data_IF_722492536381
#
_entry.id   IF_722492536381
#
_cell.length_a   1.000
_cell.length_b   1.000
_cell.length_c   1.000
_cell.angle_alpha   90.00
_cell.angle_beta   90.00
_cell.angle_gamma   90.00
#
_symmetry.space_group_name_H-M   'P 1'
#
loop_
_entity.id
_entity.type
_entity.pdbx_description
1 polymer ?
#
# COMPACT_ATOMS: atom_id res chain seq x y z
N UNK A 1 -4.43 -9.85 7.24
CA UNK A 1 -5.71 -8.93 7.11
C UNK A 1 -5.54 -8.17 6.38
N UNK A 2 -6.13 -7.96 4.92
CA UNK A 2 -6.30 -7.08 4.03
C UNK A 2 -7.44 -6.13 4.14
N UNK A 3 -7.20 -4.78 4.79
CA UNK A 3 -8.38 -3.86 5.27
C UNK A 3 -8.21 -3.23 3.48
N UNK A 4 -9.54 -3.42 2.84
CA UNK A 4 -9.71 -2.40 1.30
C UNK A 4 -10.43 -1.47 2.37
N UNK A 5 -10.62 -0.10 1.48
CA UNK A 5 -11.48 0.68 2.07
C UNK A 5 -13.09 0.01 1.57
N UNK A 6 -13.74 -0.23 2.11
CA UNK A 6 -15.27 -0.85 1.83
C UNK A 6 -16.08 -0.39 1.35
N UNK A 7 -16.08 0.46 -0.07
CA UNK A 7 -17.24 0.84 -0.29
C UNK A 7 -18.23 -0.19 -1.18
N UNK A 8 -17.50 -1.20 -1.73
CA UNK A 8 -17.69 -2.41 -2.56
C UNK A 8 -18.34 -3.92 -1.69
N UNK A 9 -19.23 -3.40 -1.33
CA UNK A 9 -20.19 -4.54 -0.90
C UNK A 9 -20.58 -5.13 -2.27
N UNK A 10 -20.79 -4.46 -3.06
CA UNK A 10 -21.80 -4.48 -4.85
C UNK A 10 -20.67 -4.22 -5.88
N UNK A 11 -20.85 -4.91 -6.74
CA UNK A 11 -19.60 -4.56 -7.79
C UNK A 11 -20.39 -3.33 -8.72
N UNK A 12 -19.18 -2.95 -8.97
CA UNK A 12 -18.79 -1.41 -9.80
C UNK A 12 -18.70 -1.16 -11.26
N UNK A 13 -19.28 -0.24 -12.11
CA UNK A 13 -18.57 -0.49 -13.93
C UNK A 13 -17.22 -0.35 -13.56
N UNK A 14 -16.51 0.74 -12.75
CA UNK A 14 -15.56 1.21 -13.12
C UNK A 14 -14.56 -0.18 -11.79
N UNK A 15 -15.05 -0.94 -11.08
CA UNK A 15 -14.57 -1.29 -9.92
C UNK A 15 -14.71 -2.65 -9.85
N UNK A 16 -14.55 -3.49 -11.10
CA UNK A 16 -15.32 -5.15 -11.16
C UNK A 16 -14.02 -6.05 -9.55
N UNK A 17 -15.15 -6.71 -8.96
CA UNK A 17 -15.17 -7.63 -7.55
C UNK A 17 -15.74 -6.61 -6.41
N UNK A 18 -15.50 -7.61 -5.26
CA UNK A 18 -15.72 -6.79 -3.97
C UNK A 18 -14.74 -7.58 -2.75
N UNK A 19 -15.19 -6.95 -1.64
CA UNK A 19 -14.26 -7.96 -0.56
C UNK A 19 -14.79 -9.09 -0.61
N UNK A 20 -15.80 -9.54 -0.91
CA UNK A 20 -16.50 -11.16 -1.06
C UNK A 20 -15.69 -11.51 -1.63
N UNK A 21 -15.58 -11.55 -3.60
CA UNK A 21 -14.99 -12.02 -4.04
C UNK A 21 -13.48 -12.17 -4.34
N UNK A 22 -13.02 -11.22 -3.37
CA UNK A 22 -11.63 -11.21 -3.04
C UNK A 22 -11.37 -12.04 -2.22
N UNK A 23 -12.43 -12.48 -1.02
CA UNK A 23 -12.28 -13.14 -0.12
C UNK A 23 -12.37 -14.71 -0.63
N UNK A 24 -13.46 -14.83 -1.52
CA UNK A 24 -13.64 -16.16 -2.20
C UNK A 24 -12.44 -16.59 -3.18
N UNK A 25 -11.41 -16.09 -3.46
CA UNK A 25 -10.33 -15.91 -4.36
C UNK A 25 -9.48 -16.39 -3.46
N UNK A 26 -8.87 -15.74 -2.29
CA UNK A 26 -8.12 -16.24 -1.67
C UNK A 26 -8.31 -17.64 -1.12
N UNK A 27 -10.00 -18.16 -0.68
CA UNK A 27 -9.91 -19.68 -0.32
C UNK A 27 -10.03 -20.11 -1.71
N UNK A 28 -10.09 -19.63 -2.73
CA UNK A 28 -9.89 -20.65 -4.00
C UNK A 28 -8.51 -21.11 -3.99
N UNK A 29 -7.63 -20.37 -3.61
CA UNK A 29 -6.23 -20.33 -3.29
C UNK A 29 -5.54 -21.30 -2.78
N UNK A 30 -6.24 -22.07 -1.45
CA UNK A 30 -5.97 -22.95 -0.30
C UNK A 30 -5.44 -21.76 0.90
N UNK A 31 -6.25 -20.62 0.69
CA UNK A 31 -6.38 -19.75 2.61
C UNK A 31 -7.47 -19.49 2.87
N UNK A 32 -7.57 -19.34 4.28
CA UNK A 32 -8.78 -18.53 4.78
C UNK A 32 -8.71 -17.26 4.67
N UNK A 33 -10.10 -16.76 4.63
CA UNK A 33 -10.38 -15.84 4.14
C UNK A 33 -11.99 -14.95 4.77
N UNK A 34 -11.77 -13.70 5.17
CA UNK A 34 -13.38 -13.50 5.25
C UNK A 34 -13.04 -11.46 5.07
N UNK A 35 -14.28 -11.35 3.93
CA UNK A 35 -14.75 -9.71 3.85
C UNK A 35 -15.50 -9.22 4.92
N UNK A 36 -14.50 -7.93 5.69
CA UNK A 36 -15.43 -7.20 6.32
C UNK A 36 -15.57 -5.68 6.10
N UNK A 37 -16.65 -5.60 5.62
CA UNK A 37 -16.72 -3.95 5.30
C UNK A 37 -16.45 -3.03 6.19
N UNK A 38 -15.35 -2.18 6.17
CA UNK A 38 -15.13 -1.79 6.96
C UNK A 38 -14.39 -0.16 6.40
N UNK A 39 -14.69 1.18 6.93
CA UNK A 39 -14.48 2.50 6.50
C UNK A 39 -13.38 2.32 7.40
N UNK A 40 -11.76 3.22 7.06
CA UNK A 40 -11.15 3.28 7.93
C UNK A 40 -10.80 4.66 8.68
N UNK A 41 -12.08 5.43 8.26
CA UNK A 41 -11.97 6.47 9.11
C UNK A 41 -12.40 6.57 10.20
N UNK A 42 -13.43 5.63 10.28
CA UNK A 42 -14.14 5.43 11.89
C UNK A 42 -13.24 4.59 12.55
N UNK A 43 -13.15 4.83 13.54
CA UNK A 43 -12.19 3.79 14.96
C UNK A 43 -13.12 3.11 15.24
N UNK A 44 -14.74 3.25 15.52
CA UNK A 44 -15.40 2.33 15.68
C UNK A 44 -15.70 0.91 14.76
N UNK A 45 -15.30 1.47 13.51
CA UNK A 45 -15.44 0.33 12.41
C UNK A 45 -13.90 -0.87 12.51
N UNK A 46 -13.21 0.46 12.54
CA UNK A 46 -11.66 -0.61 12.47
C UNK A 46 -11.76 -1.11 13.76
N UNK A 47 -11.90 -0.72 15.34
CA UNK A 47 -11.53 -1.69 16.14
C UNK A 47 -12.50 -3.05 16.14
N UNK A 48 -13.97 -3.09 15.04
CA UNK A 48 -14.64 -3.93 15.45
C UNK A 48 -14.70 -5.40 14.13
N UNK A 49 -13.84 -4.55 13.04
CA UNK A 49 -12.66 -5.08 11.73
C UNK A 49 -11.70 -6.18 12.93
N UNK A 50 -10.67 -5.57 13.97
CA UNK A 50 -9.79 -6.20 14.28
C UNK A 50 -9.95 -7.10 15.20
N UNK A 51 -10.99 -7.08 16.08
CA UNK A 51 -11.43 -8.00 16.81
C UNK A 51 -12.59 -9.44 15.98
N UNK A 52 -13.15 -9.03 14.56
CA UNK A 52 -13.67 -9.38 14.49
C UNK A 52 -12.27 -10.83 13.36
N UNK A 53 -11.61 -9.94 13.19
CA UNK A 53 -10.31 -10.86 12.55
C UNK A 53 -9.94 -12.24 13.51
N UNK A 54 -9.67 -11.32 15.11
CA UNK A 54 -8.80 -12.03 16.18
C UNK A 54 -10.13 -13.25 16.50
N UNK A 55 -11.19 -12.95 16.85
CA UNK A 55 -12.17 -14.07 16.67
C UNK A 55 -12.01 -15.18 15.59
N UNK A 56 -11.97 -15.05 14.79
CA UNK A 56 -12.24 -15.58 13.31
C UNK A 56 -10.86 -16.16 13.22
N UNK A 57 -9.12 -15.77 13.55
CA UNK A 57 -8.43 -16.60 13.33
C UNK A 57 -6.99 -16.62 14.43
N UNK A 58 -7.78 -16.70 15.54
CA UNK A 58 -6.69 -16.36 16.85
C UNK A 58 -5.59 -15.44 16.97
N UNK A 59 -5.52 -14.34 16.29
CA UNK A 59 -4.34 -13.29 16.26
C UNK A 59 -4.16 -12.39 15.19
N UNK A 60 -3.07 -11.34 15.32
CA UNK A 60 -2.46 -10.54 13.86
C UNK A 60 -1.35 -10.66 14.11
N UNK A 61 -0.56 -11.45 12.86
CA UNK A 61 0.73 -11.33 12.27
C UNK A 61 1.14 -10.54 11.78
N UNK A 62 0.45 -9.81 10.79
CA UNK A 62 0.88 -8.89 9.61
C UNK A 62 -0.63 -7.90 9.72
N UNK A 63 0.01 -6.61 9.34
CA UNK A 63 -0.93 -5.75 8.91
C UNK A 63 -0.48 -4.87 7.79
N UNK A 64 -1.34 -5.06 6.55
CA UNK A 64 -0.99 -4.13 5.73
C UNK A 64 -1.86 -2.99 5.65
N UNK A 65 -1.25 -1.76 5.26
CA UNK A 65 -2.28 -0.20 5.02
C UNK A 65 -2.23 -0.06 3.50
N UNK A 66 -2.99 -0.94 2.80
CA UNK A 66 -3.16 -0.46 1.55
C UNK A 66 -4.27 0.06 0.74
N UNK A 67 -4.87 0.91 1.90
CA UNK A 67 -5.99 1.74 1.39
C UNK A 67 -5.53 2.52 1.94
N UNK A 68 -6.29 4.07 0.16
CA UNK A 68 -5.84 5.06 -0.53
C UNK A 68 -6.54 5.70 -1.40
N UNK A 69 -6.41 7.42 -1.06
CA UNK A 69 -7.66 8.39 -2.04
C UNK A 69 -6.60 8.80 -3.02
N UNK A 70 -6.59 9.57 -3.66
CA UNK A 70 -6.14 9.54 -4.59
C UNK A 70 -6.59 11.37 -5.33
N UNK A 71 -6.53 12.40 -5.04
CA UNK A 71 -6.76 13.50 -5.98
C UNK A 71 -5.43 14.33 -6.66
N UNK A 72 -5.31 14.03 -7.80
CA UNK A 72 -4.12 14.97 -8.65
C UNK A 72 -4.16 16.13 -9.37
N UNK A 73 -4.64 17.01 -7.89
CA UNK A 73 -4.63 18.61 -8.37
C UNK A 73 -4.13 19.24 -7.73
N UNK A 74 -3.94 20.29 -8.28
CA UNK A 74 -3.35 21.93 -8.08
C UNK A 74 -3.68 22.59 -6.38
N UNK A 75 -2.71 22.79 -6.00
CA UNK A 75 -3.10 23.46 -4.88
C UNK A 75 -4.84 24.60 -4.79
N UNK A 76 -4.41 25.15 -5.97
CA UNK A 76 -6.20 26.47 -6.19
C UNK A 76 -7.14 25.33 -6.32
N UNK A 77 -7.10 24.65 -7.01
CA UNK A 77 -8.11 23.49 -7.30
C UNK A 77 -8.48 22.60 -6.77
N UNK A 78 -7.31 22.11 -5.56
CA UNK A 78 -7.86 20.92 -4.47
C UNK A 78 -9.21 21.26 -3.53
N UNK A 79 -10.70 20.90 -4.14
CA UNK A 79 -11.72 21.21 -2.76
C UNK A 79 -11.56 20.37 -1.73
N UNK A 80 -11.37 21.06 -0.86
CA UNK A 80 -11.32 20.32 0.71
C UNK A 80 -11.51 19.45 1.22
N UNK A 81 -13.27 18.98 0.98
CA UNK A 81 -13.31 17.47 0.94
C UNK A 81 -12.48 16.42 0.21
N UNK A 82 -11.90 16.98 -0.67
CA UNK A 82 -11.50 16.13 -1.10
C UNK A 82 -9.65 15.50 -0.68
N UNK A 83 -9.21 17.11 0.18
CA UNK A 83 -8.15 16.94 0.71
C UNK A 83 -8.57 15.94 2.01
N UNK A 84 -9.67 16.29 3.06
CA UNK A 84 -9.88 15.96 4.01
C UNK A 84 -9.76 14.30 3.72
N UNK A 85 -10.30 14.01 2.84
CA UNK A 85 -10.99 12.61 2.41
C UNK A 85 -9.49 11.43 2.51
N UNK A 86 -8.52 12.55 1.74
CA UNK A 86 -7.08 11.96 1.28
C UNK A 86 -6.46 12.17 2.45
N UNK A 87 -6.25 12.46 3.62
CA UNK A 87 -5.45 12.68 4.84
C UNK A 87 -6.50 11.93 5.42
N UNK A 88 -7.44 11.56 5.34
CA UNK A 88 -8.37 10.87 6.86
C UNK A 88 -8.60 9.01 5.94
N UNK A 89 -7.98 9.20 4.74
CA UNK A 89 -7.78 7.69 4.47
C UNK A 89 -6.04 7.35 4.61
N UNK A 90 -5.66 7.96 4.15
CA UNK A 90 -4.18 7.68 3.49
C UNK A 90 -3.01 8.26 5.11
N UNK A 91 -3.28 9.15 6.02
CA UNK A 91 -2.37 9.08 6.85
C UNK A 91 -3.12 8.83 7.87
N UNK A 92 -4.61 9.65 8.63
CA UNK A 92 -5.02 8.76 9.99
C UNK A 92 -5.47 7.30 9.78
N UNK A 93 -5.70 7.12 8.42
CA UNK A 93 -6.24 5.60 8.83
C UNK A 93 -5.41 4.73 8.98
N UNK A 94 -3.82 4.86 8.03
CA UNK A 94 -2.88 4.25 8.26
C UNK A 94 -2.32 3.92 9.79
N UNK A 95 -2.40 4.92 10.52
CA UNK A 95 -2.13 5.38 11.57
C UNK A 95 -3.29 4.67 12.89
N UNK A 96 -4.32 4.77 12.18
CA UNK A 96 -5.57 3.85 13.07
C UNK A 96 -5.46 2.23 13.04
N UNK A 97 -5.43 2.04 11.59
CA UNK A 97 -5.52 0.58 11.96
C UNK A 97 -4.17 0.37 12.34
N UNK A 98 -2.48 0.54 12.01
CA UNK A 98 -2.23 -0.05 12.51
C UNK A 98 -1.38 0.20 13.96
N UNK A 99 -2.18 1.37 15.03
CA UNK A 99 -2.54 1.49 16.37
C UNK A 99 -3.25 0.48 16.95
N UNK A 100 -4.31 0.02 16.50
CA UNK A 100 -5.67 -1.20 17.03
C UNK A 100 -5.02 -2.42 16.33
N UNK A 101 -4.29 -2.58 15.73
CA UNK A 101 -3.66 -4.06 15.56
C UNK A 101 -2.04 -4.62 16.45
N UNK A 102 -1.69 -3.34 16.59
CA UNK A 102 -0.72 -3.33 17.66
C UNK A 102 -0.36 -4.08 18.99
N UNK A 103 -1.67 -4.04 19.63
CA UNK A 103 -2.02 -5.24 21.00
C UNK A 103 -1.65 -6.59 20.53
N UNK A 104 -2.08 -6.88 19.07
CA UNK A 104 -2.41 -8.18 18.90
C UNK A 104 -1.26 -8.52 18.07
N UNK A 105 -0.52 -7.56 17.53
CA UNK A 105 0.71 -7.81 16.71
C UNK A 105 2.13 -8.32 17.81
N UNK A 106 1.78 -7.47 19.34
CA UNK A 106 2.37 -7.68 19.98
C UNK A 106 2.56 -9.56 20.67
N UNK A 107 1.68 -10.04 20.69
CA UNK A 107 1.58 -11.72 20.68
C UNK A 107 1.76 -12.67 19.44
N UNK A 108 2.42 -11.94 18.07
CA UNK A 108 2.22 -12.43 16.67
C UNK A 108 4.07 -13.28 17.10
N UNK A 109 3.77 -14.13 15.88
CA UNK A 109 4.95 -14.57 15.29
C UNK A 109 5.60 -14.08 14.34
N UNK A 110 6.71 -13.22 14.13
CA UNK A 110 7.57 -12.91 13.06
C UNK A 110 6.65 -11.10 12.71
N UNK A 111 6.27 -10.52 13.70
CA UNK A 111 4.95 -9.75 13.28
C UNK A 111 5.36 -8.73 12.39
N UNK A 112 4.31 -7.87 11.64
CA UNK A 112 5.15 -6.79 10.18
C UNK A 112 3.79 -5.65 10.23
N UNK A 113 4.08 -4.24 10.01
CA UNK A 113 2.90 -4.00 9.43
C UNK A 113 3.70 -2.99 8.34
N UNK A 114 3.12 -3.24 7.05
CA UNK A 114 3.75 -3.01 5.63
C UNK A 114 2.60 -1.93 5.20
N UNK A 115 3.19 -0.07 5.24
CA UNK A 115 2.65 0.53 4.44
C UNK A 115 2.65 0.68 3.25
N UNK A 116 1.66 0.92 2.29
CA UNK A 116 2.14 1.46 0.93
C UNK A 116 2.00 2.40 0.72
N UNK A 117 3.16 3.40 1.20
CA UNK A 117 3.56 4.47 0.91
C UNK A 117 5.19 4.61 0.52
N UNK A 118 5.51 6.01 -0.30
CA UNK A 118 6.12 6.27 -1.10
C UNK A 118 7.71 6.67 -0.32
N UNK A 119 9.02 6.61 -1.19
CA UNK A 119 10.34 7.49 -0.12
C UNK A 119 9.64 8.67 -0.12
N UNK A 120 10.43 8.95 1.09
CA UNK A 120 10.39 10.46 1.59
C UNK A 120 11.51 11.31 0.77
N UNK A 121 11.19 11.29 -0.45
CA UNK A 121 11.81 11.88 -1.24
C UNK A 121 11.43 13.40 -1.65
N UNK A 122 12.53 14.37 -0.78
CA UNK A 122 12.20 16.13 -0.78
C UNK A 122 12.14 16.73 -1.88
N UNK A 123 11.96 16.60 -3.11
CA UNK A 123 12.29 17.19 -3.98
C UNK A 123 11.16 18.43 -4.10
N UNK A 124 11.40 19.40 -4.87
CA UNK A 124 9.83 19.91 -4.87
C UNK A 124 9.38 19.92 -6.28
N UNK A 125 9.69 18.92 -6.95
CA UNK A 125 9.18 18.06 -8.49
C UNK A 125 7.70 17.27 -7.62
N UNK A 126 8.25 16.72 -6.68
CA UNK A 126 7.25 15.62 -5.99
C UNK A 126 6.08 16.32 -5.88
N UNK A 127 6.00 17.84 -4.88
CA UNK A 127 4.97 18.24 -4.58
C UNK A 127 4.35 19.30 -5.47
N UNK A 128 5.00 19.77 -6.51
CA UNK A 128 4.51 20.65 -6.79
C UNK A 128 2.77 20.45 -7.70
N UNK A 129 2.68 19.49 -8.33
CA UNK A 129 2.04 19.14 -9.28
C UNK A 129 0.52 18.67 -8.14
N UNK A 130 0.71 18.41 -6.99
CA UNK A 130 -0.48 17.72 -6.34
C UNK A 130 0.16 17.86 -4.94
N UNK A 131 0.38 19.00 -4.28
CA UNK A 131 0.88 18.84 -3.09
C UNK A 131 -0.23 18.37 -1.93
N UNK A 132 -1.42 18.19 -1.94
CA UNK A 132 -2.12 17.52 -1.04
C UNK A 132 -2.06 16.24 -1.03
N UNK A 133 -1.76 15.74 -1.91
CA UNK A 133 -2.09 14.23 -2.36
C UNK A 133 -0.29 13.88 -1.85
N UNK A 134 0.18 14.75 -1.98
CA UNK A 134 1.92 14.59 -1.82
C UNK A 134 1.77 14.39 -0.07
N UNK A 135 1.38 15.20 0.18
CA UNK A 135 1.53 15.70 2.12
C UNK A 135 0.22 14.01 2.56
N UNK A 136 -0.57 13.90 2.14
CA UNK A 136 -1.50 12.63 2.67
C UNK A 136 -0.69 11.51 2.27
N UNK A 137 0.20 10.72 0.91
CA UNK A 137 1.34 9.86 0.43
C UNK A 137 1.98 10.10 1.68
N UNK A 138 2.99 10.97 2.11
CA UNK A 138 4.05 11.10 2.79
C UNK A 138 3.69 10.89 4.42
N UNK A 139 2.26 10.76 4.88
CA UNK A 139 1.75 10.86 6.34
C UNK A 139 1.26 9.13 6.28
N UNK A 140 1.61 8.29 5.34
CA UNK A 140 1.67 7.28 5.38
C UNK A 140 3.50 6.71 5.43
N UNK A 141 4.08 7.44 5.27
CA UNK A 141 5.53 7.18 5.10
C UNK A 141 6.16 7.56 6.66
N UNK A 142 5.71 8.39 6.82
CA UNK A 142 5.62 9.20 8.22
C UNK A 142 5.81 7.95 9.32
N UNK A 143 4.54 7.69 9.27
CA UNK A 143 3.86 6.55 10.11
C UNK A 143 4.84 5.13 9.75
N UNK A 144 5.70 4.77 8.90
CA UNK A 144 7.08 3.89 8.56
C UNK A 144 8.05 4.48 9.36
N UNK A 145 8.39 5.51 9.32
CA UNK A 145 9.60 6.17 9.55
C UNK A 145 9.20 6.10 11.26
N UNK A 146 8.66 6.85 12.01
CA UNK A 146 8.26 6.73 13.47
C UNK A 146 7.90 5.52 14.52
N UNK A 147 7.19 4.94 13.78
CA UNK A 147 6.68 3.37 14.70
C UNK A 147 7.65 2.09 13.76
N UNK A 148 8.66 2.11 12.65
CA UNK A 148 9.69 1.45 13.12
C UNK A 148 10.68 1.45 14.09
N UNK A 149 10.86 2.67 14.62
CA UNK A 149 11.61 3.19 15.94
C UNK A 149 11.23 2.47 17.13
N UNK A 150 9.95 3.20 17.32
CA UNK A 150 8.84 3.10 18.42
C UNK A 150 8.77 1.68 18.84
N UNK A 151 8.40 0.89 17.90
CA UNK A 151 7.65 -0.62 18.07
C UNK A 151 8.94 -1.58 18.18
N UNK A 152 10.48 -1.32 17.70
CA UNK A 152 11.71 -1.96 17.77
C UNK A 152 11.92 -2.71 18.56
N UNK A 153 11.88 -2.14 20.19
CA UNK A 153 11.57 -2.91 21.56
C UNK A 153 10.83 -4.16 21.61
N UNK A 154 9.85 -4.14 20.57
CA UNK A 154 8.25 -5.04 20.71
C UNK A 154 8.51 -6.17 19.53
N UNK A 155 10.04 -6.47 18.99
CA UNK A 155 10.32 -6.78 18.07
C UNK A 155 9.06 -7.36 16.63
N UNK A 156 8.12 -5.45 16.37
CA UNK A 156 7.17 -5.57 15.53
C UNK A 156 8.09 -4.80 14.23
N UNK A 157 8.25 -5.19 13.40
CA UNK A 157 8.62 -4.71 12.18
C UNK A 157 7.70 -3.61 10.93
N UNK A 158 8.68 -2.52 10.71
CA UNK A 158 7.52 -1.75 9.98
C UNK A 158 8.31 -1.06 8.98
N UNK A 159 7.60 -1.15 7.88
CA UNK A 159 8.38 -1.04 6.42
C UNK A 159 7.37 -0.18 5.70
N UNK A 160 7.87 0.18 4.36
CA UNK A 160 6.69 0.56 3.42
C UNK A 160 7.07 -0.05 2.24
N UNK A 161 6.44 0.21 0.93
CA UNK A 161 5.95 -0.06 -0.07
C UNK A 161 5.67 0.66 -0.87
N UNK A 162 6.57 0.86 -2.20
CA UNK A 162 5.91 1.74 -3.28
C UNK A 162 6.34 1.18 -4.56
N UNK A 163 5.76 1.13 -6.09
CA UNK A 163 6.05 0.73 -7.23
C UNK A 163 6.84 1.60 -7.92
N UNK A 164 8.16 1.43 -8.37
CA UNK A 164 8.65 2.18 -8.99
C UNK A 164 8.37 2.63 -10.38
N UNK A 165 7.40 1.87 -10.52
CA UNK A 165 6.42 2.05 -11.81
C UNK A 165 5.14 1.94 -11.87
N UNK A 166 4.19 2.83 -12.98
CA UNK A 166 2.82 2.96 -12.58
C UNK A 166 2.34 0.83 -12.85
N UNK A 167 1.19 0.97 -11.96
CA UNK A 167 0.65 -0.23 -12.02
C UNK A 167 -0.31 -0.56 -12.47
N UNK A 168 -0.72 -1.41 -13.24
CA UNK A 168 -2.19 -1.58 -13.81
C UNK A 168 -3.13 -2.25 -12.98
N UNK A 169 -3.93 -0.62 -12.20
CA UNK A 169 -5.08 -1.00 -11.13
C UNK A 169 -6.49 -0.24 -12.05
N UNK A 170 -6.89 -0.26 -11.32
CA UNK A 170 -8.40 0.43 -11.86
C UNK A 170 -8.30 1.82 -11.10
N UNK A 171 -7.28 2.42 -10.40
CA UNK A 171 -7.43 3.82 -9.83
C UNK A 171 -6.48 4.30 -11.06
N UNK A 172 -5.18 3.87 -11.20
CA UNK A 172 -3.91 3.92 -12.47
C UNK A 172 -4.92 4.66 -13.27
N UNK A 173 -5.99 3.17 -14.11
CA UNK A 173 -6.87 3.14 -15.41
C UNK A 173 -7.50 4.26 -15.01
N UNK A 174 -8.28 5.01 -14.01
CA UNK A 174 -9.07 5.95 -14.33
C UNK A 174 -8.17 6.79 -14.30
N UNK A 175 -7.18 7.28 -13.70
CA UNK A 175 -5.95 8.86 -14.09
C UNK A 175 -5.77 9.18 -15.69
N UNK A 176 -5.15 7.96 -16.11
CA UNK A 176 -4.58 7.53 -17.66
C UNK A 176 -6.05 7.52 -18.26
N UNK A 177 -7.03 7.15 -18.03
CA UNK A 177 -7.94 7.57 -18.90
C UNK A 177 -8.25 9.00 -18.93
N UNK A 178 -7.78 9.74 -17.64
CA UNK A 178 -8.47 11.29 -18.25
C UNK A 178 -7.33 12.05 -18.60
N UNK A 179 -6.18 11.34 -18.68
CA UNK A 179 -4.70 12.06 -19.03
C UNK A 179 -4.10 11.63 -20.36
N UNK A 180 -4.13 10.44 -20.39
CA UNK A 180 -3.29 9.55 -21.67
C UNK A 180 -4.35 8.86 -22.62
N UNK A 181 -4.12 8.56 -23.64
CA UNK A 181 -4.79 7.71 -24.59
C UNK A 181 -4.84 6.13 -24.10
N UNK A 182 -5.18 5.68 -24.93
CA UNK A 182 -5.27 3.79 -24.87
C UNK A 182 -4.05 3.01 -24.92
N UNK A 183 -2.85 3.90 -25.23
CA UNK A 183 -2.15 3.66 -24.64
C UNK A 183 -0.90 3.22 -23.51
N UNK A 184 -1.85 3.51 -22.51
CA UNK A 184 -1.42 3.98 -20.87
C UNK A 184 -1.36 2.62 -20.73
N UNK A 185 -2.66 1.97 -20.32
CA UNK A 185 -2.45 0.61 -20.04
C UNK A 185 -1.17 -0.43 -20.37
N UNK A 186 -1.05 0.02 -21.77
CA UNK A 186 0.40 -1.26 -21.87
C UNK A 186 1.63 -1.06 -21.41
N UNK A 187 1.98 -0.03 -20.70
CA UNK A 187 3.03 0.68 -20.09
C UNK A 187 3.12 0.81 -18.53
N UNK A 188 2.09 -0.44 -18.18
CA UNK A 188 2.58 -0.49 -16.61
C UNK A 188 3.13 -2.29 -16.34
N UNK A 189 3.46 -2.38 -15.18
CA UNK A 189 3.16 -3.49 -14.82
C UNK A 189 2.13 -4.09 -13.96
N UNK A 190 1.81 -5.54 -13.66
CA UNK A 190 0.76 -5.85 -13.38
C UNK A 190 0.98 -6.09 -12.07
N UNK A 191 -0.26 -6.14 -10.96
CA UNK A 191 0.06 -6.40 -9.56
C UNK A 191 0.63 -7.13 -9.07
N UNK A 192 1.19 -8.34 -9.81
CA UNK A 192 1.83 -9.44 -9.08
C UNK A 192 3.42 -9.04 -8.59
N UNK A 193 3.91 -8.07 -9.11
CA UNK A 193 5.28 -7.44 -8.60
C UNK A 193 5.10 -6.97 -6.91
N UNK A 194 4.01 -5.93 -6.77
CA UNK A 194 3.83 -5.55 -5.74
C UNK A 194 3.75 -6.88 -4.37
N UNK A 195 2.62 -7.80 -4.91
CA UNK A 195 2.28 -8.75 -4.58
C UNK A 195 3.68 -9.68 -4.13
N UNK A 196 4.41 -10.39 -4.71
CA UNK A 196 5.87 -10.50 -4.47
C UNK A 196 6.91 -10.06 -3.68
N UNK A 197 6.74 -8.64 -3.82
CA UNK A 197 8.10 -7.85 -3.07
C UNK A 197 7.19 -7.56 -1.44
N UNK A 198 6.18 -7.57 -1.53
CA UNK A 198 5.87 -7.65 -0.08
C UNK A 198 5.55 -8.87 0.58
N UNK A 199 5.72 -9.93 -0.39
CA UNK A 199 5.97 -11.24 0.43
C UNK A 199 7.55 -11.53 0.70
N UNK A 200 8.48 -11.08 -0.06
CA UNK A 200 10.10 -10.79 0.37
C UNK A 200 10.24 -10.40 1.64
N UNK A 201 9.51 -8.87 1.58
CA UNK A 201 9.07 -8.01 2.82
C UNK A 201 8.80 -8.95 4.17
N UNK A 202 7.97 -9.44 4.21
CA UNK A 202 6.51 -9.67 5.00
C UNK A 202 7.32 -11.22 5.63
N UNK A 203 8.35 -11.98 4.74
CA UNK A 203 9.04 -13.25 5.48
C UNK A 203 10.36 -12.93 5.75
N UNK A 204 10.89 -11.56 6.20
CA UNK A 204 12.30 -11.24 6.59
C UNK A 204 12.33 -11.45 8.26
N UNK A 205 12.82 -11.17 9.00
CA UNK A 205 13.02 -11.39 9.99
C UNK A 205 12.65 -10.23 11.04
N UNK A 206 11.52 -10.04 11.22
CA UNK A 206 10.75 -8.35 11.69
C UNK A 206 11.45 -7.99 12.70
N UNK A 207 12.75 -8.59 13.29
CA UNK A 207 13.51 -7.92 14.42
C UNK A 207 14.40 -7.11 13.42
N UNK A 208 15.10 -7.78 12.50
CA UNK A 208 15.95 -7.36 11.49
C UNK A 208 16.01 -6.15 10.51
N UNK A 209 14.70 -6.86 9.88
CA UNK A 209 13.98 -6.00 8.80
C UNK A 209 13.03 -4.89 8.94
N UNK A 210 12.99 -3.82 9.59
CA UNK A 210 12.30 -2.97 9.99
C UNK A 210 13.05 -1.04 9.31
N UNK A 211 12.12 -0.31 9.58
CA UNK A 211 12.24 1.26 9.13
C UNK A 211 12.61 1.46 7.53
N UNK A 212 12.51 0.33 6.53
CA UNK A 212 12.69 0.50 5.06
C UNK A 212 11.84 1.09 4.29
N UNK A 213 11.94 2.02 3.16
CA UNK A 213 11.22 2.44 2.31
C UNK A 213 11.21 1.65 0.88
N UNK A 214 10.87 0.48 1.01
CA UNK A 214 11.11 -0.67 0.07
C UNK A 214 10.30 0.26 -1.78
N UNK A 215 11.60 -0.05 -2.62
CA UNK A 215 10.84 -0.49 -3.75
C UNK A 215 10.65 -1.64 -4.58
N UNK A 216 9.65 -1.99 -4.99
CA UNK A 216 9.04 -3.30 -5.76
C UNK A 216 9.96 -4.02 -6.49
N UNK A 217 10.61 -3.04 -7.59
CA UNK A 217 11.75 -3.87 -8.33
C UNK A 217 13.16 -4.01 -7.47
N UNK A 218 13.51 -3.22 -6.97
CA UNK A 218 14.64 -3.13 -5.89
C UNK A 218 14.87 -4.41 -5.12
N UNK A 219 13.47 -4.51 -4.74
CA UNK A 219 13.02 -5.21 -3.85
C UNK A 219 13.40 -7.12 -3.99
N UNK A 220 13.06 -7.25 -5.06
CA UNK A 220 12.86 -8.54 -6.23
C UNK A 220 14.35 -8.65 -6.81
N UNK A 221 14.96 -7.63 -7.45
CA UNK A 221 16.21 -7.62 -7.63
C UNK A 221 16.81 -8.38 -6.19
N UNK A 222 17.06 -7.63 -5.22
CA UNK A 222 17.84 -7.95 -3.73
C UNK A 222 17.63 -9.76 -3.36
N UNK A 223 15.98 -9.88 -3.90
CA UNK A 223 16.17 -10.99 -3.81
C UNK A 223 16.44 -12.10 -4.61
N UNK A 224 17.18 -12.00 -5.63
CA UNK A 224 17.41 -12.63 -6.51
C UNK A 224 16.74 -12.60 -7.79
N UNK A 225 15.51 -12.18 -8.01
CA UNK A 225 15.39 -11.97 -9.54
C UNK A 225 15.19 -11.14 -9.91
N UNK A 226 16.04 -11.44 -11.10
CA UNK A 226 16.68 -10.04 -11.50
C UNK A 226 15.83 -9.72 -13.06
N UNK A 227 15.49 -10.83 -13.84
CA UNK A 227 14.21 -10.61 -14.75
C UNK A 227 13.05 -10.32 -14.25
N UNK A 228 12.61 -9.05 -14.45
CA UNK A 228 11.26 -8.71 -14.18
C UNK A 228 10.11 -8.42 -15.06
N UNK A 229 10.30 -9.52 -16.61
CA UNK A 229 9.42 -9.38 -18.22
C UNK A 229 8.30 -9.69 -17.81
N UNK A 230 8.31 -10.64 -16.73
CA UNK A 230 7.13 -11.33 -16.55
C UNK A 230 5.40 -10.68 -16.03
N UNK A 231 6.57 -9.18 -15.26
CA UNK A 231 5.50 -8.28 -14.33
C UNK A 231 4.94 -7.14 -15.44
N UNK A 232 5.12 -6.88 -16.92
CA UNK A 232 4.82 -6.37 -17.86
C UNK A 232 3.59 -6.46 -18.18
N UNK A 233 2.69 -5.38 -18.60
CA UNK A 233 1.34 -5.61 -18.56
C UNK A 233 1.43 -5.99 -20.17
N UNK A 234 2.34 -5.62 -20.56
CA UNK A 234 2.21 -5.56 -22.20
C UNK A 234 3.66 -6.29 -22.51
N UNK A 235 4.38 -7.49 -23.06
CA UNK A 235 5.65 -7.61 -23.60
C UNK A 235 6.39 -6.50 -24.00
N UNK A 236 7.62 -6.34 -23.98
CA UNK A 236 8.54 -5.30 -24.29
C UNK A 236 7.90 -4.14 -23.92
N UNK A 237 7.12 -3.67 -23.37
CA UNK A 237 6.70 -2.30 -23.50
C UNK A 237 7.89 -2.07 -21.99
N UNK A 238 8.25 -0.33 -22.39
CA UNK A 238 8.75 0.02 -21.36
C UNK A 238 7.56 0.82 -20.17
N UNK A 239 7.69 0.50 -18.92
CA UNK A 239 6.82 0.79 -17.97
C UNK A 239 6.91 2.71 -17.84
N UNK A 240 6.00 3.29 -17.50
CA UNK A 240 5.86 4.90 -17.47
C UNK A 240 6.68 4.50 -15.68
N UNK A 241 6.99 5.61 -15.35
CA UNK A 241 7.47 5.66 -14.11
C UNK A 241 6.24 5.96 -12.88
N UNK A 242 6.02 5.70 -12.08
CA UNK A 242 5.49 6.11 -10.46
C UNK A 242 5.80 7.25 -9.90
N UNK A 243 5.14 7.89 -9.61
CA UNK A 243 5.47 9.46 -8.22
C UNK A 243 6.70 8.77 -7.17
N UNK A 244 7.52 9.72 -6.91
CA UNK A 244 8.09 10.08 -5.57
C UNK A 244 9.36 9.14 -5.81
N UNK A 245 9.73 8.70 -7.27
CA UNK A 245 11.10 7.73 -7.23
C UNK A 245 11.78 7.72 -8.33
N UNK A 246 12.82 7.82 -8.83
CA UNK A 246 13.43 8.47 -9.59
C UNK A 246 13.43 7.40 -10.81
N UNK A 247 13.76 7.57 -11.75
CA UNK A 247 14.13 6.24 -12.97
C UNK A 247 15.43 5.56 -12.18
N UNK A 248 16.57 6.27 -12.12
CA UNK A 248 17.55 5.88 -11.62
C UNK A 248 18.12 5.91 -10.52
N UNK A 249 17.38 5.78 -9.25
CA UNK A 249 17.61 5.47 -7.71
C UNK A 249 17.43 3.64 -7.75
N UNK A 250 18.72 3.34 -7.58
CA UNK A 250 18.75 2.00 -7.80
C UNK A 250 18.54 1.16 -6.33
N UNK A 251 18.72 1.91 -5.11
CA UNK A 251 18.73 1.68 -3.90
C UNK A 251 17.30 2.02 -3.09
N UNK A 252 16.98 1.34 -2.38
CA UNK A 252 15.93 1.46 -1.30
C UNK A 252 16.14 2.30 0.49
N UNK A 253 15.70 3.34 -0.13
CA UNK A 253 15.96 4.33 1.06
C UNK A 253 15.83 3.52 2.39
N UNK A 254 17.25 3.11 2.86
CA UNK A 254 17.11 2.31 4.73
C UNK A 254 17.21 3.61 5.52
N UNK A 255 16.27 4.04 6.32
CA UNK A 255 16.20 4.96 7.32
C UNK A 255 17.10 4.08 8.61
N UNK A 256 18.32 4.24 8.19
CA UNK A 256 18.93 3.86 9.46
C UNK A 256 19.07 4.74 11.03
#
# INVERSE_FOLDING_TARGET
>A
MLFRSAKTTEPQPTLPGTIFTAAEDLIKAGGNAIGIKTDIRFEDQVLAAVEKTVETFGGIDICVNNASAISLTPTVNTEMKRYDLMHNINTRGTFLVSKSCIPHLKKGNNPHILNLGPPLNMESQWFSPHVAYTMAKYGMSMCTLGMSEELKSSGIAVNSLWPRTMIDTAAVNNILAASMDDQGKSKCRTPAIMGDAAYVILTQDSKKFTGNMCVDDSTMMKAGKTDLSEYLATPDAEPFPDFFVNKDDGEDIILS
#
